data_IF_845128988059
#
_entry.id   IF_845128988059
#
_cell.length_a   1.000
_cell.length_b   1.000
_cell.length_c   1.000
_cell.angle_alpha   90.00
_cell.angle_beta   90.00
_cell.angle_gamma   90.00
#
_symmetry.space_group_name_H-M   'P 1'
#
loop_
_entity.id
_entity.type
_entity.pdbx_description
1 polymer ?
#
# COMPACT_ATOMS: atom_id res chain seq x y z
N UNK A 1 12.29 -9.05 2.12
CA UNK A 1 11.44 -9.68 2.09
C UNK A 1 10.56 -8.89 3.20
N UNK A 2 9.22 -8.08 2.83
CA UNK A 2 8.54 -7.46 3.72
C UNK A 2 8.04 -8.36 4.72
N UNK A 3 7.66 -8.46 6.00
CA UNK A 3 7.13 -9.40 6.55
C UNK A 3 5.90 -9.17 6.84
N UNK A 4 4.69 -10.29 6.23
CA UNK A 4 3.68 -11.09 5.87
C UNK A 4 3.41 -11.86 7.49
N UNK A 5 2.29 -11.34 7.87
CA UNK A 5 1.90 -12.88 9.10
C UNK A 5 1.92 -13.77 8.59
N UNK A 6 2.34 -14.76 9.62
CA UNK A 6 2.05 -16.46 8.80
C UNK A 6 0.29 -16.37 8.69
N UNK A 7 -0.19 -16.06 9.44
CA UNK A 7 -1.90 -16.33 9.32
C UNK A 7 -2.47 -15.87 8.21
N UNK A 8 -2.15 -14.60 7.37
CA UNK A 8 -2.56 -14.15 5.85
C UNK A 8 -1.83 -15.68 4.72
N UNK A 9 -0.61 -15.49 4.97
CA UNK A 9 0.26 -16.28 3.79
C UNK A 9 -0.34 -17.73 3.81
N UNK A 10 -0.47 -18.20 4.59
CA UNK A 10 -1.42 -19.50 4.64
C UNK A 10 -2.94 -19.33 4.46
N UNK A 11 -3.42 -18.67 3.75
CA UNK A 11 -4.89 -18.15 3.39
C UNK A 11 -4.79 -18.55 2.08
N UNK A 12 -6.05 -19.48 1.72
CA UNK A 12 -6.00 -20.01 0.24
C UNK A 12 -6.19 -19.24 -0.41
N UNK A 13 -6.60 -18.91 -1.66
CA UNK A 13 -6.29 -17.88 -2.97
C UNK A 13 -8.04 -16.69 -2.22
N UNK A 14 -9.11 -18.00 -2.37
CA UNK A 14 -10.32 -17.08 -1.81
C UNK A 14 -10.44 -16.34 -0.88
N UNK A 15 -9.96 -17.42 0.24
CA UNK A 15 -9.70 -16.26 1.72
C UNK A 15 -8.74 -15.14 1.85
N UNK A 16 -7.85 -15.24 1.37
CA UNK A 16 -6.98 -13.86 0.93
C UNK A 16 -7.82 -12.78 0.37
N UNK A 17 -8.29 -13.06 -0.63
CA UNK A 17 -8.93 -12.25 -1.65
C UNK A 17 -10.08 -11.87 -0.28
N UNK A 18 -11.04 -12.52 0.35
CA UNK A 18 -12.31 -12.27 0.54
C UNK A 18 -11.62 -11.12 2.35
N UNK A 19 -10.32 -11.44 2.65
CA UNK A 19 -9.30 -11.17 4.10
C UNK A 19 -9.53 -9.75 3.35
N UNK A 20 -8.69 -9.30 1.86
CA UNK A 20 -8.46 -8.04 1.50
C UNK A 20 -9.28 -7.15 1.08
N UNK A 21 -10.65 -7.85 0.75
CA UNK A 21 -11.70 -7.45 0.44
C UNK A 21 -12.25 -6.06 2.00
N UNK A 22 -12.05 -6.81 2.40
CA UNK A 22 -13.21 -6.37 4.41
C UNK A 22 -12.28 -5.99 4.35
N UNK A 23 -10.34 -5.84 4.32
CA UNK A 23 -10.05 -5.08 5.19
C UNK A 23 -10.00 -3.70 4.56
N UNK A 24 -9.96 -3.41 2.95
CA UNK A 24 -10.22 -2.60 2.42
C UNK A 24 -11.78 -1.86 2.68
N UNK A 25 -12.49 -2.60 2.95
CA UNK A 25 -13.80 -1.83 2.97
C UNK A 25 -13.63 -1.23 4.45
N UNK A 26 -13.21 -1.90 5.20
CA UNK A 26 -13.41 -1.34 6.77
C UNK A 26 -12.40 -0.04 6.51
N UNK A 27 -11.34 0.15 6.59
CA UNK A 27 -10.85 1.22 6.22
C UNK A 27 -11.19 2.47 5.37
N UNK A 28 -11.93 2.13 4.37
CA UNK A 28 -12.42 3.25 3.53
C UNK A 28 -13.61 3.23 3.33
N UNK A 29 -14.80 2.49 3.96
CA UNK A 29 -15.87 2.43 4.05
C UNK A 29 -16.19 2.26 2.46
N UNK A 30 -15.18 1.72 1.38
CA UNK A 30 -15.75 1.61 -0.14
C UNK A 30 -15.51 0.48 -0.01
N UNK A 31 -16.22 -0.28 -1.52
CA UNK A 31 -15.94 -1.43 -2.03
C UNK A 31 -14.39 -1.75 -2.75
N UNK A 32 -13.56 -2.69 -2.43
CA UNK A 32 -12.65 -2.19 -3.89
C UNK A 32 -12.78 -3.68 -5.24
N UNK A 33 -11.94 -2.79 -5.91
CA UNK A 33 -12.70 -3.26 -6.94
C UNK A 33 -11.99 -4.59 -7.56
N UNK A 34 -12.01 -5.13 -8.15
CA UNK A 34 -12.27 -7.13 -8.09
C UNK A 34 -10.31 -6.79 -8.48
N UNK A 35 -9.40 -6.21 -9.65
CA UNK A 35 -8.71 -5.69 -10.06
C UNK A 35 -7.28 -5.59 -9.10
N UNK A 36 -8.16 -4.62 -8.15
CA UNK A 36 -7.52 -4.33 -6.95
C UNK A 36 -6.95 -5.08 -6.28
N UNK A 37 -7.97 -5.91 -6.03
CA UNK A 37 -7.86 -7.37 -4.62
C UNK A 37 -6.95 -8.33 -5.26
N UNK A 38 -6.82 -8.26 -6.80
CA UNK A 38 -6.16 -9.81 -6.95
C UNK A 38 -5.09 -8.85 -7.21
N UNK A 39 -4.66 -8.04 -7.74
CA UNK A 39 -3.79 -7.11 -7.89
C UNK A 39 -2.78 -7.40 -6.58
N UNK A 40 -3.28 -6.91 -5.02
CA UNK A 40 -2.52 -7.01 -3.23
C UNK A 40 -2.26 -8.79 -3.16
N UNK A 41 -3.79 -9.47 -3.83
CA UNK A 41 -2.93 -10.72 -3.52
C UNK A 41 -1.86 -11.52 -4.26
N UNK A 42 -1.93 -11.06 -5.46
CA UNK A 42 -0.64 -11.46 -6.17
C UNK A 42 0.38 -10.92 -5.48
N UNK A 43 0.69 -9.72 -4.92
CA UNK A 43 2.26 -9.52 -4.60
C UNK A 43 2.38 -9.67 -3.25
N UNK A 44 1.33 -10.02 -2.25
CA UNK A 44 1.32 -10.79 -0.81
C UNK A 44 2.44 -12.32 -1.69
N UNK A 45 1.43 -13.24 -2.44
CA UNK A 45 2.16 -13.95 -3.04
C UNK A 45 3.68 -14.49 -3.68
N UNK A 46 4.49 -12.98 -3.60
CA UNK A 46 5.97 -12.48 -4.45
C UNK A 46 5.86 -12.47 -5.63
N UNK A 47 4.76 -12.29 -5.93
CA UNK A 47 4.42 -12.04 -7.65
C UNK A 47 4.74 -11.14 -7.97
N UNK A 48 5.76 -10.65 -8.55
CA UNK A 48 5.53 -9.65 -9.66
C UNK A 48 4.52 -9.08 -10.40
N UNK A 49 4.13 -8.52 -10.70
CA UNK A 49 2.45 -7.86 -11.10
C UNK A 49 2.62 -6.61 -11.79
N UNK A 50 2.02 -6.28 -13.10
CA UNK A 50 2.01 -5.65 -13.71
C UNK A 50 0.00 -4.99 -14.06
N UNK A 51 -0.03 -4.37 -14.03
CA UNK A 51 -1.57 -3.86 -13.54
C UNK A 51 -1.78 -3.13 -14.22
N UNK A 52 -2.44 -2.70 -15.81
CA UNK A 52 -2.94 -2.48 -16.51
C UNK A 52 -4.61 -1.24 -16.52
N UNK A 53 -4.20 0.05 -16.17
CA UNK A 53 -5.33 0.38 -15.41
C UNK A 53 -5.46 2.05 -15.98
N UNK A 54 -6.69 2.66 -16.11
CA UNK A 54 -6.79 4.30 -16.73
C UNK A 54 -6.67 5.10 -15.20
N UNK A 55 -6.50 6.44 -15.59
CA UNK A 55 -6.56 7.32 -14.70
C UNK A 55 -8.21 7.10 -14.03
N UNK A 56 -8.34 7.85 -12.53
CA UNK A 56 -9.02 7.31 -11.85
C UNK A 56 -9.87 6.04 -11.73
N UNK A 57 -8.52 4.76 -12.08
CA UNK A 57 -8.96 3.52 -11.15
C UNK A 57 -8.86 3.46 -9.63
N UNK A 58 -7.81 4.46 -8.99
CA UNK A 58 -7.53 4.18 -8.08
C UNK A 58 -6.31 2.97 -7.42
N UNK A 59 -5.53 3.32 -8.08
CA UNK A 59 -4.30 2.71 -8.16
C UNK A 59 -3.21 3.03 -6.94
N UNK A 60 -3.46 4.42 -6.40
CA UNK A 60 -2.71 4.76 -4.83
C UNK A 60 -3.50 3.57 -3.92
N UNK A 61 -4.43 2.85 -3.57
CA UNK A 61 -5.15 2.37 -2.86
C UNK A 61 -4.23 1.02 -2.70
N UNK A 62 -3.60 0.45 -3.92
CA UNK A 62 -3.09 -1.15 -4.27
C UNK A 62 -1.80 -0.62 -2.93
N UNK A 63 -1.12 0.06 -3.23
CA UNK A 63 0.46 -0.26 -2.52
C UNK A 63 -0.03 0.13 -0.84
N UNK A 64 -1.03 0.57 -0.32
CA UNK A 64 -2.05 0.96 1.04
C UNK A 64 -2.60 -0.15 1.66
N UNK A 65 -3.30 -0.98 0.28
CA UNK A 65 -3.54 -2.49 1.00
C UNK A 65 -2.87 -3.35 1.20
N UNK A 66 -2.09 -3.37 0.20
CA UNK A 66 -0.39 -3.80 0.03
C UNK A 66 -0.20 -4.05 2.12
N UNK A 67 0.41 -2.54 2.31
CA UNK A 67 0.98 -2.51 3.23
C UNK A 67 0.20 -2.44 4.47
N UNK A 68 -1.50 -2.56 4.51
CA UNK A 68 -2.16 -3.30 5.65
C UNK A 68 -1.87 -4.45 5.96
N UNK A 69 -1.56 -5.45 5.31
CA UNK A 69 -0.48 -6.56 5.45
C UNK A 69 0.23 -7.23 5.85
N UNK A 70 1.49 -6.14 5.51
CA UNK A 70 2.03 -6.00 6.46
C UNK A 70 2.29 -6.48 7.95
N UNK A 71 3.39 -7.21 8.83
CA UNK A 71 3.64 -7.17 10.56
C UNK A 71 3.60 -5.30 10.81
N UNK A 72 2.76 -5.34 12.04
CA UNK A 72 3.00 -4.44 12.71
C UNK A 72 3.90 -4.84 14.23
N UNK A 73 4.75 -3.68 14.32
CA UNK A 73 5.44 -3.38 15.83
C UNK A 73 5.10 -3.63 16.65
N UNK A 74 4.93 -3.89 18.17
CA UNK A 74 4.59 -3.82 19.29
C UNK A 74 3.40 -2.28 19.54
N UNK A 75 4.11 -1.30 19.01
CA UNK A 75 3.49 -0.06 19.22
C UNK A 75 1.71 0.42 17.90
N UNK A 76 2.21 -1.21 17.52
CA UNK A 76 1.55 -0.69 16.07
C UNK A 76 1.31 -0.41 14.87
N UNK A 77 2.94 0.45 14.51
CA UNK A 77 3.62 0.65 13.61
C UNK A 77 3.50 0.02 12.34
N UNK A 78 3.85 0.08 11.01
CA UNK A 78 3.97 -0.65 10.12
C UNK A 78 5.35 -1.01 9.86
N UNK A 79 5.83 -2.78 10.19
CA UNK A 79 7.50 -2.90 9.55
C UNK A 79 7.78 -2.96 8.74
N UNK A 80 6.94 -2.83 7.34
CA UNK A 80 6.69 -2.54 6.12
C UNK A 80 7.19 -1.04 5.37
N UNK A 81 8.08 -0.81 4.37
CA UNK A 81 7.61 0.73 3.63
C UNK A 81 8.00 -0.32 2.12
N UNK A 82 6.60 0.68 1.84
CA UNK A 82 6.45 0.65 0.17
C UNK A 82 6.81 1.82 -0.17
N UNK A 83 7.63 1.95 -1.61
CA UNK A 83 8.61 2.66 -2.28
C UNK A 83 7.56 2.72 -3.82
N UNK A 84 6.88 3.85 -3.92
CA UNK A 84 6.35 4.08 -5.25
C UNK A 84 7.02 5.49 -5.93
N UNK A 85 7.39 4.85 -7.25
CA UNK A 85 7.99 5.96 -8.07
C UNK A 85 7.21 6.16 -8.61
N UNK A 86 7.13 7.74 -8.85
CA UNK A 86 6.51 8.62 -9.77
C UNK A 86 7.08 9.54 -10.79
N UNK A 87 6.60 9.46 -11.82
CA UNK A 87 7.62 10.44 -13.19
C UNK A 87 7.46 11.39 -12.77
N UNK A 88 6.35 12.15 -12.11
CA UNK A 88 6.46 13.89 -11.49
C UNK A 88 6.12 13.86 -9.99
N UNK A 89 6.64 14.96 -10.23
CA UNK A 89 7.28 15.86 -8.26
C UNK A 89 5.72 16.11 -7.99
N UNK A 90 4.72 16.81 -8.48
CA UNK A 90 3.51 17.49 -8.51
C UNK A 90 2.42 15.89 -8.16
N UNK A 91 2.52 14.74 -8.93
CA UNK A 91 1.83 13.81 -8.40
C UNK A 91 2.38 12.94 -7.08
N UNK A 92 3.70 13.12 -7.40
CA UNK A 92 4.11 12.73 -5.95
C UNK A 92 3.58 13.29 -4.26
N UNK A 93 3.24 14.45 -4.28
CA UNK A 93 3.09 15.17 -3.71
C UNK A 93 1.82 15.17 -2.82
N UNK A 94 0.86 15.68 -4.64
CA UNK A 94 -0.94 15.38 -4.23
C UNK A 94 -1.01 13.58 -3.63
N UNK A 95 -0.36 12.59 -3.39
CA UNK A 95 -0.47 10.78 -3.40
C UNK A 95 0.64 11.38 -1.68
N UNK A 96 0.91 12.05 -1.30
CA UNK A 96 1.08 12.11 0.33
C UNK A 96 0.00 12.85 0.49
N UNK A 97 -0.42 14.11 0.18
CA UNK A 97 -1.77 14.10 1.35
C UNK A 97 -2.66 13.19 0.57
N UNK A 98 -2.76 12.48 -0.09
CA UNK A 98 -3.66 11.50 0.17
C UNK A 98 -3.82 10.56 1.08
N UNK A 99 -2.15 10.17 1.16
CA UNK A 99 -1.98 8.95 2.25
C UNK A 99 -2.27 9.44 3.75
N UNK A 100 -1.58 10.63 3.86
CA UNK A 100 -1.66 11.30 4.83
C UNK A 100 -3.27 11.59 5.64
N UNK A 101 -4.14 11.81 4.80
CA UNK A 101 -5.98 11.95 4.76
C UNK A 101 -5.89 10.64 5.31
N UNK A 102 -5.58 9.87 4.90
CA UNK A 102 -5.90 8.15 5.04
C UNK A 102 -5.38 7.68 5.94
N UNK A 103 -4.33 8.27 7.06
CA UNK A 103 -3.92 7.94 7.82
C UNK A 103 -3.08 7.28 8.08
N UNK A 104 -2.07 7.39 7.05
CA UNK A 104 -0.42 6.89 6.84
C UNK A 104 0.69 7.73 6.90
N UNK A 105 1.68 7.11 7.34
CA UNK A 105 2.95 8.10 7.42
C UNK A 105 3.73 7.99 6.02
N UNK A 106 3.70 9.27 5.06
CA UNK A 106 4.16 8.86 3.90
C UNK A 106 5.02 10.28 3.47
N UNK A 107 6.07 9.89 2.57
CA UNK A 107 6.86 11.21 2.17
C UNK A 107 7.35 11.11 0.81
N UNK A 108 7.16 12.51 0.10
CA UNK A 108 7.94 11.92 -1.25
C UNK A 108 9.36 12.70 -1.08
N UNK A 109 9.89 11.69 -1.54
CA UNK A 109 11.38 11.85 -1.87
C UNK A 109 11.92 12.16 -2.95
N UNK A 110 12.85 13.20 -3.37
CA UNK A 110 13.64 14.14 -4.65
C UNK A 110 14.75 13.60 -4.27
N UNK A 111 15.52 13.90 -5.63
CA UNK A 111 16.72 14.52 -5.76
C UNK A 111 17.21 15.43 -4.90
N UNK A 112 17.07 16.70 -4.24
CA UNK A 112 17.08 17.66 -3.50
C UNK A 112 16.68 17.53 -2.28
N UNK A 113 15.65 16.30 -1.47
CA UNK A 113 15.32 16.56 -0.44
C UNK A 113 15.50 14.93 0.21
N UNK A 114 16.27 14.12 -0.35
CA UNK A 114 16.82 12.84 -0.41
C UNK A 114 17.46 12.65 0.81
N UNK A 115 17.55 13.72 1.95
CA UNK A 115 18.42 13.21 3.19
C UNK A 115 18.16 12.64 4.63
N UNK A 116 19.13 13.01 5.12
CA UNK A 116 18.16 12.05 6.31
C UNK A 116 17.58 13.50 7.37
N UNK A 117 17.63 14.42 7.11
CA UNK A 117 16.83 15.57 7.91
C UNK A 117 15.47 15.70 7.47
N UNK A 118 14.92 15.51 5.94
CA UNK A 118 14.08 15.14 5.74
C UNK A 118 13.47 14.13 5.86
N UNK A 119 13.83 12.55 6.10
CA UNK A 119 13.29 11.42 6.72
C UNK A 119 13.07 11.39 8.34
N UNK A 120 13.67 12.81 9.46
CA UNK A 120 13.13 12.83 10.49
C UNK A 120 11.88 13.58 10.59
N UNK A 121 11.52 14.34 9.66
CA UNK A 121 10.22 14.70 9.64
C UNK A 121 9.08 13.92 9.28
N UNK A 122 9.07 12.57 9.41
CA UNK A 122 8.18 11.94 8.97
C UNK A 122 7.77 10.59 10.54
#
# INVERSE_FOLDING_TARGET
MVPIPQKITNFDDEQLKTYIREGSFNKYNQESKPLQVDTVANLVRGRNTFLLAATGFGKSRIPEMYLNLTARDRNGEFVGVVVVLNPLDALGNNQVEEKIAAGYTAINLKKLNFNAKTADEV
#
